data_IF_090268920721
#
_entry.id   IF_090268920721
#
_cell.length_a   1.000
_cell.length_b   1.000
_cell.length_c   1.000
_cell.angle_alpha   90.00
_cell.angle_beta   90.00
_cell.angle_gamma   90.00
#
_symmetry.space_group_name_H-M   'P 1'
#
loop_
_entity.id
_entity.type
_entity.pdbx_description
1 polymer ?
#
# COMPACT_ATOMS: atom_id res chain seq x y z
N UNK A 1 13.07 3.31 16.43
CA UNK A 1 12.53 4.86 16.89
C UNK A 1 11.00 4.75 16.55
N UNK A 2 10.17 5.50 17.01
CA UNK A 2 8.87 5.60 16.83
C UNK A 2 8.85 6.60 15.44
N UNK A 3 7.95 6.19 14.79
CA UNK A 3 7.94 7.65 13.53
C UNK A 3 7.38 8.68 14.43
N UNK A 4 7.73 10.03 13.39
CA UNK A 4 7.50 11.37 14.23
C UNK A 4 5.62 11.35 14.24
N UNK A 5 4.84 11.43 15.10
CA UNK A 5 3.75 11.55 14.63
C UNK A 5 2.92 12.74 14.03
N UNK A 6 3.67 14.00 13.39
CA UNK A 6 3.42 14.97 12.71
C UNK A 6 4.07 15.19 11.18
N UNK A 7 3.58 13.83 10.61
CA UNK A 7 4.15 14.10 9.25
C UNK A 7 3.16 14.30 8.07
N UNK A 8 3.86 15.15 7.37
CA UNK A 8 3.21 15.73 6.64
C UNK A 8 3.12 14.45 5.52
N UNK A 9 1.92 14.31 4.81
CA UNK A 9 1.57 13.90 3.48
C UNK A 9 2.35 14.87 2.68
N UNK A 10 2.63 13.85 1.30
CA UNK A 10 3.70 14.38 -0.22
C UNK A 10 2.90 15.04 -0.88
N UNK A 11 1.25 15.06 -0.81
CA UNK A 11 0.13 15.14 -1.40
C UNK A 11 0.24 14.92 -2.95
N UNK A 12 0.60 12.86 -2.60
CA UNK A 12 0.34 11.93 -4.19
C UNK A 12 -0.56 11.16 -3.48
N UNK A 13 -1.83 12.07 -3.92
CA UNK A 13 -2.83 10.36 -4.40
C UNK A 13 -2.73 9.40 -5.09
N UNK A 14 -3.07 8.40 -4.98
CA UNK A 14 -3.32 6.97 -5.40
C UNK A 14 -4.53 6.99 -5.73
N UNK A 15 -4.77 6.68 -7.24
CA UNK A 15 -6.61 6.35 -7.67
C UNK A 15 -6.52 4.93 -7.74
N UNK A 16 -7.51 3.79 -6.99
CA UNK A 16 -7.81 2.85 -7.38
C UNK A 16 -8.23 2.70 -9.28
N UNK A 17 -7.71 1.91 -10.05
CA UNK A 17 -8.08 2.24 -11.43
C UNK A 17 -9.04 0.51 -11.48
N UNK A 18 -10.10 0.58 -11.11
CA UNK A 18 -10.69 -0.56 -11.62
C UNK A 18 -11.66 -0.90 -9.94
N UNK A 19 -13.00 -0.89 -10.03
CA UNK A 19 -14.18 -1.74 -9.05
C UNK A 19 -14.20 -2.94 -9.46
N UNK A 20 -13.48 -4.15 -9.06
CA UNK A 20 -14.02 -5.84 -9.49
C UNK A 20 -15.41 -5.62 -9.42
N UNK A 21 -17.15 -5.67 -9.99
CA UNK A 21 -18.22 -6.14 -9.97
C UNK A 21 -17.72 -7.02 -9.04
N UNK A 22 -18.57 -7.41 -8.20
CA UNK A 22 -19.14 -8.31 -7.10
C UNK A 22 -19.72 -9.28 -8.23
N UNK A 23 -19.14 -10.61 -8.85
CA UNK A 23 -19.96 -11.60 -9.50
C UNK A 23 -19.55 -12.77 -8.61
N UNK A 24 -18.82 -12.72 -7.98
CA UNK A 24 -19.02 -14.33 -7.19
C UNK A 24 -19.45 -14.73 -6.00
N UNK A 25 -20.67 -14.98 -5.70
CA UNK A 25 -21.79 -15.81 -5.26
C UNK A 25 -21.50 -17.12 -4.37
N UNK A 26 -19.63 -17.23 -4.25
CA UNK A 26 -18.97 -18.33 -3.32
C UNK A 26 -18.97 -17.78 -2.27
N UNK A 27 -19.24 -18.54 -1.67
CA UNK A 27 -18.90 -18.54 0.22
C UNK A 27 -17.44 -18.20 0.64
N UNK A 28 -16.59 -17.80 0.09
CA UNK A 28 -15.29 -17.79 -0.18
C UNK A 28 -15.07 -17.21 1.27
N UNK A 29 -14.84 -17.46 2.30
CA UNK A 29 -14.16 -16.41 3.45
C UNK A 29 -12.95 -15.58 2.99
N UNK A 30 -13.37 -13.77 3.36
CA UNK A 30 -12.88 -13.02 3.17
C UNK A 30 -11.92 -12.80 4.37
N UNK A 31 -10.65 -11.97 4.17
CA UNK A 31 -9.60 -11.59 5.21
C UNK A 31 -9.09 -10.45 4.98
N UNK A 32 -9.39 -9.42 5.99
CA UNK A 32 -8.90 -7.60 5.50
C UNK A 32 -7.79 -7.78 6.38
N UNK A 33 -6.74 -7.07 5.58
CA UNK A 33 -5.35 -7.03 5.91
C UNK A 33 -5.01 -5.53 5.72
N UNK A 34 -3.86 -5.02 6.61
CA UNK A 34 -3.28 -3.76 6.58
C UNK A 34 -2.13 -4.10 6.15
N UNK A 35 -1.41 -3.59 5.07
CA UNK A 35 -0.37 -3.85 4.56
C UNK A 35 0.23 -2.31 4.82
N UNK A 36 1.78 -2.18 5.34
CA UNK A 36 2.43 -0.90 5.10
C UNK A 36 3.30 -1.60 4.06
N UNK A 37 3.77 -0.49 2.98
CA UNK A 37 4.89 -0.54 1.56
C UNK A 37 5.60 1.16 2.00
N UNK A 38 6.71 0.80 1.42
CA UNK A 38 8.36 2.02 1.86
C UNK A 38 8.91 1.67 1.13
N UNK A 39 9.51 2.88 0.48
CA UNK A 39 10.17 2.81 -0.41
C UNK A 39 11.27 3.98 -0.34
N UNK A 40 12.85 3.96 -0.14
CA UNK A 40 13.89 4.50 0.00
C UNK A 40 14.84 4.78 -1.12
N UNK A 41 14.99 4.03 -2.19
CA UNK A 41 15.85 4.37 -2.92
C UNK A 41 15.08 4.43 -4.52
N UNK A 42 15.78 5.39 -5.36
CA UNK A 42 15.20 5.76 -7.12
C UNK A 42 14.11 6.34 -6.89
N UNK A 43 13.45 6.13 -7.65
CA UNK A 43 12.22 6.76 -8.10
C UNK A 43 11.03 6.14 -7.15
N UNK A 44 11.50 6.52 -5.74
CA UNK A 44 10.45 5.79 -4.54
C UNK A 44 8.73 5.73 -4.47
N UNK A 45 8.14 6.93 -5.81
CA UNK A 45 6.89 7.02 -5.73
C UNK A 45 6.43 5.86 -7.16
N UNK A 46 7.01 5.95 -8.17
CA UNK A 46 7.06 4.61 -8.80
C UNK A 46 6.92 3.61 -8.69
N UNK A 47 8.60 3.34 -7.47
CA UNK A 47 8.15 1.73 -6.92
C UNK A 47 6.82 1.43 -6.35
N UNK A 48 6.88 2.72 -5.57
CA UNK A 48 5.33 2.49 -4.36
C UNK A 48 4.15 1.85 -5.63
N UNK A 49 3.85 2.59 -6.17
CA UNK A 49 2.73 2.81 -7.60
C UNK A 49 2.78 1.31 -8.43
N UNK A 50 4.00 0.94 -8.79
CA UNK A 50 3.98 -0.82 -9.45
C UNK A 50 3.99 -1.90 -8.33
N UNK A 51 4.10 -1.35 -6.86
CA UNK A 51 4.19 -2.45 -5.72
C UNK A 51 2.10 -2.76 -5.80
N UNK A 52 1.89 -1.72 -5.53
CA UNK A 52 0.39 -1.71 -5.82
C UNK A 52 -0.81 -2.35 -6.99
N UNK A 53 -0.11 -1.92 -7.86
CA UNK A 53 -0.39 -2.55 -9.30
C UNK A 53 -0.14 -3.90 -9.51
N UNK A 54 0.60 -4.61 -8.96
CA UNK A 54 1.60 -5.96 -8.96
C UNK A 54 1.00 -6.81 -7.84
N UNK A 55 0.59 -6.41 -6.66
CA UNK A 55 -0.56 -6.58 -5.92
C UNK A 55 -1.87 -6.65 -6.60
N UNK A 56 -2.58 -5.64 -6.70
CA UNK A 56 -3.81 -5.60 -7.50
C UNK A 56 -4.06 -6.52 -8.48
N UNK A 57 -2.69 -7.10 -9.52
CA UNK A 57 -2.86 -7.81 -10.80
C UNK A 57 -3.35 -9.42 -10.25
N UNK A 58 -3.01 -9.75 -8.73
CA UNK A 58 -3.32 -10.67 -8.02
C UNK A 58 -5.25 -10.93 -8.14
N UNK A 59 -5.70 -11.80 -8.79
CA UNK A 59 -7.23 -12.03 -8.66
C UNK A 59 -8.09 -11.92 -7.42
N UNK A 60 -6.83 -12.74 -6.47
CA UNK A 60 -7.50 -13.35 -5.05
C UNK A 60 -7.49 -12.01 -3.95
N UNK A 61 -6.61 -11.24 -4.34
CA UNK A 61 -6.52 -9.72 -3.89
C UNK A 61 -7.47 -8.60 -4.53
N UNK A 62 -7.84 -8.03 -3.42
CA UNK A 62 -8.91 -6.55 -3.83
C UNK A 62 -8.27 -5.81 -2.55
N UNK A 63 -7.99 -4.83 -3.31
CA UNK A 63 -7.15 -3.46 -2.64
C UNK A 63 -8.53 -2.62 -2.24
N UNK A 64 -9.06 -2.17 -1.21
CA UNK A 64 -10.12 -1.56 -0.60
C UNK A 64 -9.81 -0.38 -0.95
N UNK A 65 -8.14 -0.40 -0.17
CA UNK A 65 -8.53 1.90 0.21
C UNK A 65 -6.45 2.27 0.04
N UNK A 66 -5.98 2.64 -0.04
CA UNK A 66 -4.83 3.01 -0.07
C UNK A 66 -4.76 5.22 0.57
N UNK A 67 -4.07 4.74 1.74
CA UNK A 67 -3.33 5.81 2.40
C UNK A 67 -2.77 6.96 1.68
N UNK A 68 -2.47 7.90 2.58
CA UNK A 68 -1.61 8.89 1.43
C UNK A 68 0.09 8.58 2.06
N UNK A 69 0.48 9.21 1.00
CA UNK A 69 1.70 8.95 1.15
C UNK A 69 2.98 9.72 2.00
N UNK A 70 3.72 9.18 2.71
CA UNK A 70 4.38 10.30 3.83
C UNK A 70 5.90 10.13 3.96
N UNK A 71 6.45 11.47 3.80
CA UNK A 71 7.95 11.14 3.97
C UNK A 71 8.30 10.80 5.23
N UNK A 72 9.52 10.23 5.40
CA UNK A 72 10.01 9.77 6.92
C UNK A 72 11.53 9.84 6.76
N UNK A 73 12.18 9.78 7.88
CA UNK A 73 13.93 10.03 8.03
C UNK A 73 14.00 8.62 8.16
N UNK A 74 15.18 8.10 7.77
CA UNK A 74 15.45 5.89 7.75
C UNK A 74 15.81 6.04 9.14
N UNK A 75 15.07 5.34 9.74
CA UNK A 75 14.53 4.59 11.47
C UNK A 75 16.33 4.24 11.73
N UNK A 76 16.79 3.42 11.24
CA UNK A 76 18.41 2.84 11.60
C UNK A 76 19.37 3.05 10.73
N UNK A 77 19.51 3.57 9.72
CA UNK A 77 20.94 3.77 9.12
C UNK A 77 20.36 5.52 8.61
N UNK A 78 20.90 6.62 9.47
CA UNK A 78 21.10 7.70 9.11
C UNK A 78 21.62 8.81 8.01
N UNK A 79 22.22 8.05 7.37
CA UNK A 79 23.15 8.49 6.13
C UNK A 79 22.73 7.65 4.87
N UNK A 80 21.32 7.58 4.98
CA UNK A 80 20.70 7.44 3.58
C UNK A 80 19.38 8.17 3.29
N UNK A 81 19.10 8.15 1.65
CA UNK A 81 17.62 9.21 1.37
C UNK A 81 16.34 9.17 2.24
N UNK A 82 15.69 9.83 2.28
CA UNK A 82 14.45 10.22 3.01
C UNK A 82 13.33 8.66 2.37
N UNK A 83 12.64 8.09 3.46
CA UNK A 83 11.95 7.28 3.39
C UNK A 83 10.47 7.44 2.52
N UNK A 84 9.90 7.21 1.69
CA UNK A 84 8.44 7.14 1.32
C UNK A 84 7.96 5.86 2.25
N UNK A 85 6.32 6.02 2.90
CA UNK A 85 5.84 4.96 3.22
C UNK A 85 4.13 5.44 3.19
N UNK A 86 3.73 4.32 3.00
CA UNK A 86 1.76 4.19 2.91
C UNK A 86 1.51 2.98 3.21
N UNK A 87 0.14 3.09 3.72
CA UNK A 87 -0.33 1.54 4.51
C UNK A 87 -1.37 1.50 3.01
N UNK A 88 -1.80 0.22 2.56
CA UNK A 88 -2.50 -0.24 1.70
C UNK A 88 -3.95 -0.92 2.47
N UNK A 89 -5.17 -1.15 2.74
CA UNK A 89 -6.11 -1.95 3.04
C UNK A 89 -6.59 -2.64 2.14
N UNK A 90 -6.61 -3.64 2.01
CA UNK A 90 -6.75 -5.16 1.19
C UNK A 90 -8.00 -6.16 2.00
N UNK A 91 -8.44 -6.61 0.96
CA UNK A 91 -9.40 -7.98 1.65
C UNK A 91 -9.42 -8.75 0.56
N UNK A 92 -8.60 -9.99 1.08
CA UNK A 92 -8.50 -11.19 -0.40
C UNK A 92 -9.09 -11.95 0.07
N UNK A 93 -9.24 -12.88 -0.87
CA UNK A 93 -10.51 -14.75 -0.92
C UNK A 93 -9.48 -15.80 -0.38
N UNK A 94 -9.63 -16.00 0.65
CA UNK A 94 -9.00 -17.51 1.01
C UNK A 94 -9.83 -18.45 0.68
N UNK A 95 -9.62 -19.50 0.02
CA UNK A 95 -9.95 -20.82 -0.33
C UNK A 95 -9.78 -21.70 0.89
N UNK A 96 -10.64 -22.20 1.37
CA UNK A 96 -11.12 -23.31 2.33
C UNK A 96 -10.46 -24.45 2.03
#
# INVERSE_FOLDING_TARGET
PPIKENLKSVGVEYVLGRKREEKDKSKNKKVDVFLSLGSNVGDRENNLRKAVDMIGDNPHINILEVSSIYETEPMYLKDQNLSLLFILFMSFITSE
#
